data_IF_624946434495
#
_entry.id   IF_624946434495
#
_cell.length_a   1.000
_cell.length_b   1.000
_cell.length_c   1.000
_cell.angle_alpha   90.00
_cell.angle_beta   90.00
_cell.angle_gamma   90.00
#
_symmetry.space_group_name_H-M   'P 1'
#
loop_
_entity.id
_entity.type
_entity.pdbx_description
1 polymer ?
#
# COMPACT_ATOMS: atom_id res chain seq x y z
N UNK A 1 -5.53 -8.67 -1.42
CA UNK A 1 -5.59 -8.03 0.55
C UNK A 1 -4.86 -9.49 0.92
N UNK A 2 -3.62 -8.94 2.40
CA UNK A 2 -3.06 -10.13 3.41
C UNK A 2 -3.86 -10.40 4.15
N UNK A 3 -4.42 -12.18 4.04
CA UNK A 3 -5.03 -12.51 4.73
C UNK A 3 -4.61 -13.71 5.66
N UNK A 4 -5.16 -14.41 6.67
CA UNK A 4 -4.60 -15.38 7.38
C UNK A 4 -3.18 -15.30 7.66
N UNK A 5 -2.47 -14.44 8.18
CA UNK A 5 -1.15 -13.89 8.40
C UNK A 5 -0.30 -14.98 9.48
N UNK A 6 0.75 -15.99 9.14
CA UNK A 6 1.16 -17.08 9.93
C UNK A 6 1.95 -16.51 10.51
N UNK A 7 2.83 -15.15 10.54
CA UNK A 7 3.18 -14.34 11.50
C UNK A 7 3.17 -12.53 11.28
N UNK A 8 3.32 -12.11 12.43
CA UNK A 8 3.04 -10.46 12.20
C UNK A 8 4.18 -10.21 11.38
N UNK A 9 3.74 -9.05 10.42
CA UNK A 9 4.33 -8.23 9.20
C UNK A 9 4.68 -7.29 10.21
N UNK A 10 6.04 -6.82 10.22
CA UNK A 10 6.43 -5.83 11.19
C UNK A 10 6.49 -4.12 9.87
N UNK A 11 6.62 -3.13 10.65
CA UNK A 11 6.99 -2.12 9.33
C UNK A 11 8.19 -1.62 9.38
N UNK A 12 8.79 -1.68 7.89
CA UNK A 12 10.21 -1.55 7.78
C UNK A 12 10.52 -2.80 6.88
N UNK A 13 9.88 -4.12 7.46
CA UNK A 13 10.39 -5.78 7.13
C UNK A 13 9.97 -5.80 5.47
N UNK A 14 10.86 -6.01 4.82
CA UNK A 14 10.92 -6.77 3.41
C UNK A 14 10.50 -8.10 3.48
N UNK A 15 9.72 -8.81 1.99
CA UNK A 15 9.29 -10.19 2.09
C UNK A 15 9.28 -10.20 0.84
N UNK A 16 9.46 -10.95 0.18
CA UNK A 16 9.33 -11.98 -0.97
C UNK A 16 7.62 -12.33 -1.39
N UNK A 17 6.89 -12.07 -2.55
CA UNK A 17 6.45 -12.69 -2.92
C UNK A 17 5.83 -12.96 -4.21
N UNK A 18 5.14 -14.11 -4.55
CA UNK A 18 4.40 -14.20 -6.08
C UNK A 18 3.33 -13.65 -6.51
N UNK A 19 3.40 -12.71 -7.29
CA UNK A 19 1.92 -12.25 -8.03
C UNK A 19 1.36 -13.25 -9.25
N UNK A 20 0.23 -13.77 -8.91
CA UNK A 20 -0.14 -14.68 -10.24
C UNK A 20 -1.00 -13.71 -11.47
N UNK A 21 -1.27 -13.39 -12.70
CA UNK A 21 -1.79 -12.88 -13.14
C UNK A 21 -2.08 -13.69 -14.58
N UNK A 22 -3.76 -13.45 -14.94
CA UNK A 22 -3.72 -14.58 -15.34
C UNK A 22 -3.33 -14.61 -16.95
N UNK A 23 -3.44 -13.53 -17.44
CA UNK A 23 -2.40 -13.52 -18.64
C UNK A 23 -0.50 -13.38 -18.42
N UNK A 24 -0.40 -13.19 -17.97
CA UNK A 24 1.43 -12.80 -17.55
C UNK A 24 2.44 -14.19 -16.59
N UNK A 25 1.19 -15.07 -15.81
CA UNK A 25 1.67 -15.71 -15.32
C UNK A 25 2.07 -15.12 -14.12
N UNK A 26 3.60 -16.01 -13.30
CA UNK A 26 3.83 -15.79 -12.11
C UNK A 26 4.68 -14.83 -12.33
N UNK A 27 4.98 -14.04 -11.32
CA UNK A 27 5.70 -12.05 -10.76
C UNK A 27 6.46 -12.59 -9.81
N UNK A 28 7.93 -12.68 -9.50
CA UNK A 28 8.17 -12.31 -8.61
C UNK A 28 8.21 -11.38 -8.15
N UNK A 29 7.79 -10.79 -6.83
CA UNK A 29 7.87 -9.10 -6.23
C UNK A 29 8.67 -9.25 -4.81
N UNK A 30 9.43 -8.18 -4.72
CA UNK A 30 9.14 -7.80 -3.04
C UNK A 30 8.53 -6.75 -2.25
N UNK A 31 8.02 -6.91 -1.54
CA UNK A 31 7.21 -5.85 -0.90
C UNK A 31 8.03 -5.19 0.55
N UNK A 32 7.95 -3.96 0.85
CA UNK A 32 8.19 -3.39 2.02
C UNK A 32 7.08 -3.11 2.62
N UNK A 33 7.24 -3.52 3.57
CA UNK A 33 5.89 -3.21 4.94
C UNK A 33 6.14 -1.81 5.13
N UNK A 34 4.94 -0.76 5.03
CA UNK A 34 4.91 0.57 5.77
C UNK A 34 4.02 0.52 6.92
N UNK A 35 3.92 2.03 7.04
CA UNK A 35 2.81 2.07 8.40
C UNK A 35 1.55 2.06 7.93
N UNK A 36 0.66 2.07 8.64
CA UNK A 36 -0.74 2.87 8.64
C UNK A 36 -1.48 3.80 7.97
N UNK A 37 -1.92 4.04 6.72
CA UNK A 37 -1.80 5.72 6.40
C UNK A 37 -0.59 6.19 5.64
N UNK A 38 0.48 5.30 5.78
CA UNK A 38 1.68 5.57 5.14
C UNK A 38 1.76 5.80 3.38
N UNK A 39 1.83 7.24 2.50
CA UNK A 39 2.29 7.27 1.60
C UNK A 39 2.77 6.40 0.76
N UNK A 40 3.05 6.03 -0.67
CA UNK A 40 4.22 5.49 -0.89
C UNK A 40 5.11 6.19 -2.07
N UNK A 41 6.18 6.00 -1.66
CA UNK A 41 7.42 7.50 -2.30
C UNK A 41 6.98 7.29 -3.53
N UNK A 42 6.94 8.39 -4.09
CA UNK A 42 6.35 8.26 -5.40
C UNK A 42 4.95 8.63 -6.14
N UNK A 43 3.82 8.50 -4.68
CA UNK A 43 2.68 8.24 -4.70
C UNK A 43 1.68 9.76 -5.48
N UNK A 44 2.26 10.37 -6.05
CA UNK A 44 1.28 11.67 -6.40
C UNK A 44 -0.05 11.37 -6.73
N UNK A 45 -0.99 10.81 -5.83
CA UNK A 45 -2.44 10.79 -6.24
C UNK A 45 -2.70 11.87 -6.44
N UNK A 46 -2.56 12.61 -7.44
CA UNK A 46 -3.68 14.27 -7.07
C UNK A 46 -5.23 13.70 -7.22
N UNK A 47 -5.93 13.22 -6.38
CA UNK A 47 -6.80 13.58 -5.68
C UNK A 47 -7.21 14.81 -4.96
N UNK A 48 -7.91 15.59 -5.52
CA UNK A 48 -8.25 16.96 -5.32
C UNK A 48 -9.32 16.68 -4.01
N UNK A 49 -8.46 16.35 -2.59
CA UNK A 49 -9.28 16.89 -1.98
C UNK A 49 -9.20 18.51 -1.46
N UNK A 50 -9.98 19.07 -2.22
CA UNK A 50 -9.85 20.39 -1.99
C UNK A 50 -10.54 20.57 -0.55
N UNK A 51 -9.62 21.47 0.43
CA UNK A 51 -10.22 21.91 1.23
C UNK A 51 -11.12 23.07 1.03
N UNK A 52 -12.01 23.07 1.91
CA UNK A 52 -13.10 24.47 2.30
C UNK A 52 -13.54 24.29 3.61
N UNK A 53 -12.62 24.75 5.00
CA UNK A 53 -13.09 25.16 5.74
C UNK A 53 -14.10 26.35 5.18
N UNK A 54 -15.30 26.27 5.74
CA UNK A 54 -16.37 27.33 5.54
C UNK A 54 -16.85 27.72 6.82
N UNK A 55 -16.77 28.49 7.67
CA UNK A 55 -17.40 28.98 9.16
C UNK A 55 -18.82 28.57 9.13
N UNK A 56 -19.07 28.71 10.39
CA UNK A 56 -20.40 29.50 10.89
C UNK A 56 -20.45 29.60 12.68
N UNK A 57 -20.39 30.78 12.96
CA UNK A 57 -20.83 31.73 14.08
C UNK A 57 -20.54 31.29 15.34
#
# INVERSE_FOLDING_TARGET
MFMELKEAIEKGQSFKATLVFEQAGQVAVEFKASGIGAVAPGGSHSGSHSGAAKDKK
#
